data_IF_425719478262
#
_entry.id   IF_425719478262
#
_cell.length_a   1.000
_cell.length_b   1.000
_cell.length_c   1.000
_cell.angle_alpha   90.00
_cell.angle_beta   90.00
_cell.angle_gamma   90.00
#
_symmetry.space_group_name_H-M   'P 1'
#
loop_
_entity.id
_entity.type
_entity.pdbx_description
1 polymer ?
#
# COMPACT_ATOMS: atom_id res chain seq x y z
N UNK A 1 -11.30 5.64 2.88
CA UNK A 1 -9.94 5.82 3.99
C UNK A 1 -9.37 4.80 3.93
N UNK A 2 -8.28 4.96 4.42
CA UNK A 2 -6.73 3.72 3.89
C UNK A 2 -7.31 2.80 4.64
N UNK A 3 -8.25 2.48 5.63
CA UNK A 3 -8.75 1.56 6.03
C UNK A 3 -9.86 0.59 4.45
N UNK A 4 -10.47 1.45 3.98
CA UNK A 4 -11.20 0.64 3.10
C UNK A 4 -10.38 0.34 1.82
N UNK A 5 -9.35 0.53 2.02
CA UNK A 5 -8.44 0.18 0.69
C UNK A 5 -7.31 -0.92 1.01
N UNK A 6 -7.38 -1.36 2.58
CA UNK A 6 -6.62 -2.31 2.90
C UNK A 6 -7.78 -3.77 3.21
N UNK A 7 -9.27 -3.47 3.51
CA UNK A 7 -10.02 -4.06 2.85
C UNK A 7 -10.33 -5.00 1.64
N UNK A 8 -10.32 -3.94 0.91
CA UNK A 8 -10.52 -4.43 -1.19
C UNK A 8 -9.19 -5.01 -1.52
N UNK A 9 -7.64 -5.12 -0.91
CA UNK A 9 -6.48 -5.55 -1.23
C UNK A 9 -7.05 -6.84 -0.31
N UNK A 10 -7.38 -6.85 0.80
CA UNK A 10 -6.92 -8.26 1.46
C UNK A 10 -8.30 -9.54 0.06
N UNK A 11 -9.40 -8.61 0.38
CA UNK A 11 -10.57 -9.52 0.04
C UNK A 11 -9.89 -9.47 -1.67
N UNK A 12 -9.14 -9.07 -2.60
CA UNK A 12 -8.85 -8.86 -3.98
C UNK A 12 -7.93 -10.99 -3.86
N UNK A 13 -7.43 -10.41 -2.90
CA UNK A 13 -5.88 -11.35 -2.63
C UNK A 13 -6.71 -12.71 -2.18
N UNK A 14 -7.92 -12.88 -1.49
CA UNK A 14 -8.28 -14.02 -1.02
C UNK A 14 -9.31 -14.49 -2.14
N UNK A 15 -9.76 -13.80 -2.94
CA UNK A 15 -10.55 -14.18 -3.84
C UNK A 15 -9.53 -15.23 -5.16
N UNK A 16 -8.14 -14.34 -5.19
CA UNK A 16 -7.20 -14.90 -6.17
C UNK A 16 -6.05 -15.68 -5.80
N UNK A 17 -6.39 -17.12 -6.05
CA UNK A 17 -5.12 -18.00 -5.81
C UNK A 17 -3.96 -17.18 -6.45
N UNK A 18 -2.60 -17.70 -5.33
CA UNK A 18 -1.27 -17.40 -6.56
C UNK A 18 -0.97 -15.50 -6.92
N UNK A 19 -1.58 -14.75 -5.65
CA UNK A 19 -1.21 -13.43 -6.34
C UNK A 19 0.30 -13.23 -5.06
N UNK A 20 1.47 -12.68 -5.70
CA UNK A 20 2.68 -12.76 -5.11
C UNK A 20 2.99 -11.27 -4.86
N UNK A 21 2.50 -10.02 -5.82
CA UNK A 21 2.97 -9.09 -6.08
C UNK A 21 1.59 -8.14 -6.12
N UNK A 22 0.88 -6.96 -5.30
CA UNK A 22 -0.03 -5.93 -5.55
C UNK A 22 0.55 -4.67 -5.87
N UNK A 23 0.01 -4.00 -7.06
CA UNK A 23 0.67 -2.83 -7.37
C UNK A 23 -0.10 -1.87 -6.85
N UNK A 24 0.06 -1.08 -6.21
CA UNK A 24 -0.65 0.46 -5.92
C UNK A 24 -0.40 1.56 -7.02
N UNK A 25 -0.86 1.74 -8.23
CA UNK A 25 -0.44 3.05 -9.09
C UNK A 25 -1.79 4.06 -8.22
N UNK A 26 -0.64 4.90 -7.89
CA UNK A 26 -0.90 6.35 -7.07
C UNK A 26 -0.44 7.99 -8.36
N UNK A 27 -0.84 7.79 -9.83
CA UNK A 27 -1.06 8.84 -10.93
C UNK A 27 -1.81 9.91 -10.35
N UNK A 28 -2.85 9.33 -9.29
CA UNK A 28 -3.85 10.86 -8.88
C UNK A 28 -3.35 11.00 -7.87
N UNK A 29 -2.30 10.43 -6.87
CA UNK A 29 -2.02 10.61 -5.23
C UNK A 29 -1.08 11.72 -5.34
N UNK A 30 -1.63 13.15 -5.10
CA UNK A 30 -0.64 14.01 -5.25
C UNK A 30 -0.65 14.37 -3.50
N UNK A 31 -0.86 13.91 -2.63
CA UNK A 31 -0.51 14.36 -1.27
C UNK A 31 -1.15 13.09 -0.16
N UNK A 32 0.06 12.96 0.26
CA UNK A 32 -0.94 11.52 1.47
C UNK A 32 -0.37 12.57 3.01
N UNK A 33 -0.73 12.12 3.94
CA UNK A 33 -0.75 12.83 5.63
C UNK A 33 -0.42 10.98 6.24
N UNK A 34 0.91 11.60 6.98
CA UNK A 34 1.40 11.40 8.06
C UNK A 34 0.23 9.59 8.25
N UNK A 35 -1.04 9.51 8.78
CA UNK A 35 -1.77 8.89 8.94
C UNK A 35 -2.11 7.65 8.00
N UNK A 36 -2.31 8.31 6.65
CA UNK A 36 -2.30 7.10 5.10
C UNK A 36 -1.12 6.82 5.12
N UNK A 37 0.22 7.83 5.24
CA UNK A 37 1.34 6.59 4.96
C UNK A 37 1.97 5.48 6.10
N UNK A 38 1.50 5.69 7.53
CA UNK A 38 1.22 4.87 8.55
C UNK A 38 0.13 3.52 7.72
N UNK A 39 -0.41 3.64 7.41
CA UNK A 39 -1.85 2.89 7.14
C UNK A 39 -0.84 2.01 6.10
N UNK A 40 -0.63 2.59 4.91
CA UNK A 40 -0.04 1.91 3.98
C UNK A 40 1.39 1.20 4.27
N UNK A 41 2.38 1.45 5.56
CA UNK A 41 3.57 0.40 5.79
C UNK A 41 2.61 -0.10 6.48
N UNK A 42 1.38 -0.30 7.01
CA UNK A 42 1.15 -1.20 8.09
C UNK A 42 0.68 -2.60 6.94
N UNK A 43 -0.12 -1.97 6.17
CA UNK A 43 -0.34 -2.45 5.06
C UNK A 43 0.42 -3.51 4.44
N UNK A 44 1.21 -3.09 3.94
CA UNK A 44 2.67 -3.20 3.09
C UNK A 44 3.48 -4.78 4.19
N UNK A 45 3.47 -4.07 5.21
CA UNK A 45 4.43 -5.11 6.42
C UNK A 45 3.16 -6.23 6.45
N UNK A 46 1.86 -6.19 6.58
CA UNK A 46 0.74 -7.55 7.05
C UNK A 46 0.86 -8.05 5.60
N UNK A 47 1.22 -7.52 3.96
CA UNK A 47 1.24 -8.42 3.08
C UNK A 47 2.34 -9.27 3.00
N UNK A 48 3.33 -8.74 2.98
CA UNK A 48 4.63 -9.27 3.48
C UNK A 48 4.87 -10.29 4.24
N UNK A 49 3.64 -10.34 5.52
CA UNK A 49 3.78 -11.28 6.30
C UNK A 49 2.87 -12.96 5.69
N UNK A 50 2.26 -12.32 4.83
CA UNK A 50 1.31 -13.49 4.02
C UNK A 50 2.09 -13.76 2.63
N UNK A 51 3.16 -13.54 2.66
CA UNK A 51 4.19 -14.00 1.37
C UNK A 51 3.67 -13.08 0.16
N UNK A 52 3.11 -11.85 0.34
CA UNK A 52 2.79 -11.20 -0.96
C UNK A 52 3.21 -9.27 -1.03
N UNK A 53 4.03 -9.80 -1.78
CA UNK A 53 4.68 -7.59 -1.85
C UNK A 53 3.63 -6.53 -2.23
N UNK A 54 4.34 -5.27 -1.94
CA UNK A 54 3.02 -4.17 -2.44
C UNK A 54 4.02 -3.52 -3.32
N UNK A 55 4.02 -2.50 -3.74
CA UNK A 55 4.42 -1.96 -4.68
C UNK A 55 4.05 -0.98 -4.97
N UNK A 56 4.14 0.52 -4.60
CA UNK A 56 3.76 1.99 -4.83
C UNK A 56 4.45 2.89 -5.83
N UNK A 57 3.42 2.42 -6.68
CA UNK A 57 4.01 3.36 -8.50
C UNK A 57 3.71 4.18 -8.69
N UNK A 58 4.08 5.07 -9.61
CA UNK A 58 3.41 6.33 -10.05
C UNK A 58 3.26 7.32 -9.14
N UNK A 59 3.78 7.34 -7.81
CA UNK A 59 3.24 8.10 -6.92
C UNK A 59 3.87 9.82 -7.03
N UNK A 60 3.61 10.62 -6.54
CA UNK A 60 4.31 11.81 -6.51
C UNK A 60 5.03 12.00 -5.37
N UNK A 61 6.57 12.38 -5.33
CA UNK A 61 7.63 12.70 -4.88
C UNK A 61 7.58 12.63 -3.43
N UNK A 62 6.48 13.80 -3.33
CA UNK A 62 5.97 14.42 -1.35
C UNK A 62 5.20 13.44 -1.20
N UNK A 63 4.33 12.63 -1.74
CA UNK A 63 3.68 11.77 -1.43
C UNK A 63 4.28 10.42 -1.04
N UNK A 64 4.86 9.99 -1.98
CA UNK A 64 5.80 8.93 -1.50
C UNK A 64 6.74 9.01 -0.30
N UNK A 65 7.78 9.79 -0.39
CA UNK A 65 8.83 11.01 0.53
C UNK A 65 8.18 10.42 2.38
N UNK A 66 6.54 10.89 2.33
CA UNK A 66 5.78 10.50 3.46
C UNK A 66 5.83 9.17 3.84
N UNK A 67 5.85 8.31 3.06
CA UNK A 67 5.47 6.69 2.87
C UNK A 67 6.85 6.07 3.43
N UNK A 68 8.03 6.39 2.77
CA UNK A 68 9.27 5.58 2.73
C UNK A 68 9.95 6.52 3.96
N UNK A 69 9.49 7.66 4.66
CA UNK A 69 10.02 7.61 6.07
C UNK A 69 9.17 6.93 7.27
N UNK A 70 8.54 6.13 7.32
CA UNK A 70 8.42 5.08 7.65
C UNK A 70 8.44 4.05 7.56
N UNK A 71 9.00 3.54 6.49
CA UNK A 71 9.68 2.34 6.28
C UNK A 71 11.40 2.19 7.19
N UNK A 72 11.55 0.87 7.52
CA UNK A 72 12.35 0.96 8.65
C UNK A 72 13.90 0.89 8.16
#
# INVERSE_FOLDING_TARGET
SAEYLKEKIISFIEKHDNVHVVIIDGIEIFSVDSTVALNFVMLKNDMESNGCEILFWNWEVKAAGVICRWEP
#
